data_IF_841086270149
#
_entry.id   IF_841086270149
#
_cell.length_a   1.000
_cell.length_b   1.000
_cell.length_c   1.000
_cell.angle_alpha   90.00
_cell.angle_beta   90.00
_cell.angle_gamma   90.00
#
_symmetry.space_group_name_H-M   'P 1'
#
loop_
_entity.id
_entity.type
_entity.pdbx_description
1 polymer ?
#
# COMPACT_ATOMS: atom_id res chain seq x y z
N UNK A 1 -47.17 -36.86 19.12
CA UNK A 1 -46.59 -37.29 18.03
C UNK A 1 -46.77 -36.08 16.75
N UNK A 2 -45.76 -35.59 16.97
CA UNK A 2 -45.44 -34.26 15.87
C UNK A 2 -43.96 -33.91 15.88
N UNK A 3 -43.93 -33.87 14.64
CA UNK A 3 -42.53 -34.01 14.08
C UNK A 3 -41.43 -32.20 14.25
N UNK A 4 -40.21 -32.03 14.96
CA UNK A 4 -39.53 -31.22 14.60
C UNK A 4 -39.05 -31.46 13.73
N UNK A 5 -39.30 -30.59 12.64
CA UNK A 5 -38.17 -30.11 11.20
C UNK A 5 -37.31 -29.44 11.35
N UNK A 6 -36.16 -30.09 11.21
CA UNK A 6 -34.46 -29.37 11.60
C UNK A 6 -33.72 -28.55 10.29
N UNK A 7 -34.37 -27.35 10.13
CA UNK A 7 -33.93 -26.94 8.63
C UNK A 7 -32.41 -26.98 8.47
N UNK A 8 -32.43 -27.26 7.48
CA UNK A 8 -30.20 -27.28 7.31
C UNK A 8 -29.97 -25.91 6.48
N UNK A 9 -29.25 -25.54 7.12
CA UNK A 9 -28.67 -24.34 6.13
C UNK A 9 -27.75 -24.15 5.24
N UNK A 10 -28.19 -23.61 4.49
CA UNK A 10 -28.58 -23.42 2.89
C UNK A 10 -27.57 -21.89 2.77
N UNK A 11 -27.15 -21.23 3.68
CA UNK A 11 -26.57 -19.87 3.02
C UNK A 11 -25.10 -19.44 2.82
N UNK A 12 -23.99 -21.20 3.17
CA UNK A 12 -22.76 -21.26 2.55
C UNK A 12 -22.44 -21.91 1.20
N UNK A 13 -23.54 -22.38 0.64
CA UNK A 13 -22.90 -23.26 -0.91
C UNK A 13 -23.61 -22.30 -1.76
N UNK A 14 -24.15 -20.86 -1.45
CA UNK A 14 -24.62 -19.98 -2.55
C UNK A 14 -23.72 -19.23 -3.05
N UNK A 15 -23.20 -18.33 -1.70
CA UNK A 15 -22.47 -17.36 -1.73
C UNK A 15 -20.73 -18.08 -2.16
N UNK A 16 -20.44 -19.13 -2.04
CA UNK A 16 -19.41 -19.73 -2.35
C UNK A 16 -18.93 -20.38 -3.83
N UNK A 17 -20.66 -20.38 -4.77
CA UNK A 17 -20.93 -20.87 -6.38
C UNK A 17 -20.42 -18.90 -6.65
N UNK A 18 -21.27 -17.96 -5.82
CA UNK A 18 -21.48 -16.80 -7.00
C UNK A 18 -19.70 -15.94 -6.97
N UNK A 19 -19.01 -16.31 -5.75
CA UNK A 19 -17.42 -16.11 -5.60
C UNK A 19 -16.73 -16.60 -6.64
N UNK A 20 -16.81 -17.90 -7.54
CA UNK A 20 -16.02 -18.67 -8.38
C UNK A 20 -16.09 -18.14 -9.89
N UNK A 21 -17.30 -17.54 -9.68
CA UNK A 21 -17.24 -16.80 -11.18
C UNK A 21 -16.73 -15.20 -11.16
N UNK A 22 -15.93 -15.18 -9.98
CA UNK A 22 -15.47 -13.32 -9.98
C UNK A 22 -13.94 -13.28 -10.96
N UNK A 23 -13.97 -12.43 -11.55
CA UNK A 23 -12.40 -11.93 -12.14
C UNK A 23 -11.60 -11.95 -11.36
N UNK A 24 -10.11 -12.04 -11.05
CA UNK A 24 -9.28 -12.28 -10.29
C UNK A 24 -8.32 -10.93 -10.31
N UNK A 25 -8.55 -9.73 -9.04
CA UNK A 25 -8.16 -8.88 -9.01
C UNK A 25 -6.27 -8.81 -10.15
N UNK A 26 -5.66 -9.38 -9.73
CA UNK A 26 -4.29 -9.78 -9.92
C UNK A 26 -3.89 -10.07 -11.22
N UNK A 27 -4.92 -10.54 -12.05
CA UNK A 27 -4.80 -11.40 -13.41
C UNK A 27 -5.91 -10.21 -14.23
N UNK A 28 -7.05 -9.90 -13.77
CA UNK A 28 -7.88 -9.45 -15.01
C UNK A 28 -7.18 -8.20 -15.56
N UNK A 29 -7.56 -7.99 -17.30
CA UNK A 29 -8.53 -9.24 -17.76
C UNK A 29 -8.10 -10.38 -17.98
N UNK A 30 -8.37 -11.55 -17.89
CA UNK A 30 -7.83 -12.92 -18.68
C UNK A 30 -7.93 -12.40 -19.77
N UNK A 31 -7.08 -14.03 -20.97
CA UNK A 31 -7.13 -14.08 -22.06
C UNK A 31 -8.37 -14.21 -22.94
N UNK A 32 -9.23 -15.30 -21.85
CA UNK A 32 -10.95 -15.19 -22.32
C UNK A 32 -11.85 -14.20 -22.17
N UNK A 33 -10.99 -12.80 -21.36
CA UNK A 33 -12.01 -12.15 -21.04
C UNK A 33 -11.89 -10.52 -22.58
N UNK A 34 -10.64 -10.75 -23.26
CA UNK A 34 -10.25 -10.28 -24.46
C UNK A 34 -10.58 -11.11 -25.91
N UNK A 35 -12.26 -10.77 -25.85
CA UNK A 35 -12.62 -11.52 -27.08
C UNK A 35 -11.81 -10.65 -28.54
N UNK A 36 -11.71 -11.91 -29.25
CA UNK A 36 -11.00 -11.85 -30.25
C UNK A 36 -11.23 -11.31 -31.18
N UNK A 37 -11.87 -10.01 -31.34
CA UNK A 37 -12.04 -8.75 -32.77
C UNK A 37 -10.74 -7.78 -32.94
N UNK A 38 -10.16 -8.12 -33.77
CA UNK A 38 -9.67 -6.97 -34.57
C UNK A 38 -9.55 -6.01 -33.95
N UNK A 39 -8.24 -5.72 -33.69
CA UNK A 39 -6.98 -4.01 -33.52
C UNK A 39 -7.90 -3.28 -34.24
N UNK A 40 -9.31 -2.85 -33.56
CA UNK A 40 -9.76 -1.35 -33.35
C UNK A 40 -9.48 -0.78 -31.77
N UNK A 41 -9.37 -0.29 -31.13
CA UNK A 41 -9.18 0.84 -30.11
C UNK A 41 -10.41 1.22 -29.85
N UNK A 42 -11.15 0.71 -29.16
CA UNK A 42 -12.59 0.90 -29.03
C UNK A 42 -12.40 2.61 -28.27
N UNK A 43 -13.10 3.50 -28.44
CA UNK A 43 -12.87 4.65 -27.71
C UNK A 43 -13.29 4.57 -26.32
N UNK A 44 -12.92 5.50 -25.23
CA UNK A 44 -13.15 4.84 -23.91
C UNK A 44 -14.72 4.92 -23.55
N UNK A 45 -15.08 5.81 -24.35
CA UNK A 45 -16.83 6.26 -23.96
C UNK A 45 -17.63 4.62 -24.09
N UNK A 46 -16.91 4.36 -25.09
CA UNK A 46 -17.86 3.04 -25.46
C UNK A 46 -17.47 1.39 -25.13
N UNK A 47 -16.06 1.77 -24.52
CA UNK A 47 -15.21 0.72 -24.03
C UNK A 47 -15.70 0.60 -22.26
N UNK A 48 -15.79 1.53 -21.76
CA UNK A 48 -15.79 1.60 -20.60
C UNK A 48 -17.70 1.07 -20.68
N UNK A 49 -18.51 1.85 -21.22
CA UNK A 49 -20.11 1.22 -21.17
C UNK A 49 -20.31 -0.36 -21.06
N UNK A 50 -19.48 -1.13 -21.92
CA UNK A 50 -19.32 -2.68 -22.58
C UNK A 50 -18.89 -3.74 -21.20
N UNK A 51 -17.91 -2.62 -20.92
CA UNK A 51 -17.40 -3.18 -19.32
C UNK A 51 -18.10 -3.03 -18.37
N UNK A 52 -18.72 -1.83 -17.94
CA UNK A 52 -20.02 -2.06 -17.00
C UNK A 52 -20.79 -3.03 -17.13
N UNK A 53 -21.54 -2.88 -18.46
CA UNK A 53 -22.63 -3.72 -18.97
C UNK A 53 -22.24 -5.29 -18.94
N UNK A 54 -20.95 -5.86 -19.27
CA UNK A 54 -20.50 -7.14 -18.66
C UNK A 54 -20.18 -7.31 -17.35
N UNK A 55 -19.76 -6.97 -16.54
CA UNK A 55 -18.59 -7.00 -15.11
C UNK A 55 -19.76 -6.47 -14.02
N UNK A 56 -20.20 -5.51 -13.83
CA UNK A 56 -21.09 -4.89 -12.90
C UNK A 56 -22.34 -6.09 -12.83
N UNK A 57 -22.21 -6.40 -11.14
CA UNK A 57 -23.26 -7.18 -10.78
C UNK A 57 -24.90 -6.74 -10.39
N UNK A 58 -25.19 -5.48 -10.27
CA UNK A 58 -26.19 -4.98 -10.14
C UNK A 58 -26.54 -3.74 -10.80
N UNK A 59 -27.46 -3.17 -11.76
CA UNK A 59 -28.25 -1.76 -12.02
C UNK A 59 -27.91 -0.91 -11.43
N UNK A 60 -27.46 0.01 -11.11
CA UNK A 60 -27.61 0.85 -10.06
C UNK A 60 -28.55 1.27 -9.60
N UNK A 61 -28.83 1.23 -8.07
CA UNK A 61 -29.83 1.40 -7.37
C UNK A 61 -30.63 2.31 -7.76
N UNK A 62 -32.12 2.36 -8.26
CA UNK A 62 -33.04 3.06 -8.83
C UNK A 62 -32.16 4.71 -8.74
N UNK A 63 -31.60 5.22 -9.30
CA UNK A 63 -30.99 6.61 -8.75
C UNK A 63 -31.28 7.48 -8.57
N UNK A 64 -31.92 7.61 -7.93
CA UNK A 64 -32.25 9.04 -6.87
C UNK A 64 -31.86 10.44 -7.50
N UNK A 65 -30.52 9.90 -7.84
CA UNK A 65 -29.59 11.15 -8.73
C UNK A 65 -29.44 11.11 -10.31
N UNK A 66 -30.41 11.52 -11.11
CA UNK A 66 -30.01 11.19 -12.58
C UNK A 66 -28.42 11.89 -13.20
N UNK A 67 -27.88 12.46 -12.32
CA UNK A 67 -26.09 12.65 -12.42
C UNK A 67 -24.91 12.35 -12.17
N UNK A 68 -25.52 10.98 -11.12
CA UNK A 68 -24.58 10.41 -10.54
C UNK A 68 -24.93 8.64 -10.36
N UNK A 69 -24.37 7.84 -11.37
CA UNK A 69 -24.37 6.44 -11.38
C UNK A 69 -23.35 5.87 -10.41
N UNK A 70 -23.44 4.97 -9.67
CA UNK A 70 -22.94 3.95 -9.31
C UNK A 70 -22.84 3.13 -9.75
N UNK A 71 -21.66 1.95 -10.80
CA UNK A 71 -21.76 0.54 -10.48
C UNK A 71 -20.88 0.44 -9.33
N UNK A 72 -20.87 -1.01 -9.35
CA UNK A 72 -20.36 -2.44 -8.32
C UNK A 72 -19.82 -3.59 -9.10
N UNK A 73 -18.87 -3.54 -9.12
CA UNK A 73 -17.86 -5.19 -9.62
C UNK A 73 -16.83 -5.13 -9.00
N UNK A 74 -16.93 -6.50 -8.45
CA UNK A 74 -16.25 -7.61 -7.48
C UNK A 74 -15.20 -8.55 -8.42
N UNK A 75 -14.25 -8.21 -7.49
CA UNK A 75 -13.16 -9.05 -7.70
C UNK A 75 -12.52 -9.77 -6.67
N UNK A 76 -12.05 -11.26 -6.95
CA UNK A 76 -11.34 -12.07 -6.41
C UNK A 76 -10.04 -11.70 -6.17
N UNK A 77 -9.35 -11.73 -5.06
CA UNK A 77 -8.02 -11.41 -4.77
C UNK A 77 -7.72 -12.62 -4.84
N UNK A 78 -6.89 -13.64 -5.75
CA UNK A 78 -6.09 -15.16 -6.05
C UNK A 78 -6.95 -15.66 -4.58
N UNK A 79 -5.84 -16.97 -3.81
CA UNK A 79 -6.52 -17.62 -3.62
C UNK A 79 -7.20 -17.59 -2.30
N UNK A 80 -6.26 -16.05 -1.25
CA UNK A 80 -6.51 -15.65 -0.49
C UNK A 80 -7.82 -15.92 0.89
N UNK A 81 -7.65 -16.23 1.60
CA UNK A 81 -8.79 -16.65 2.30
C UNK A 81 -9.11 -14.58 3.02
N UNK A 82 -10.87 -14.42 2.74
CA UNK A 82 -10.97 -13.21 3.72
C UNK A 82 -11.36 -13.31 5.42
N UNK A 83 -11.80 -12.16 5.37
CA UNK A 83 -11.87 -12.42 7.43
C UNK A 83 -13.12 -13.12 7.78
N UNK A 84 -13.87 -13.45 7.13
CA UNK A 84 -14.76 -14.81 7.07
C UNK A 84 -14.69 -16.51 6.85
N UNK A 85 -13.84 -16.08 6.07
CA UNK A 85 -13.39 -17.80 5.97
C UNK A 85 -13.74 -18.09 4.15
N UNK A 86 -14.38 -16.78 3.74
CA UNK A 86 -14.66 -17.10 2.22
C UNK A 86 -13.27 -16.73 1.63
N UNK A 87 -13.42 -16.55 0.26
CA UNK A 87 -12.58 -15.94 -0.74
C UNK A 87 -12.38 -14.42 -0.46
N UNK A 88 -11.21 -13.87 -0.42
CA UNK A 88 -11.20 -12.35 -0.41
C UNK A 88 -11.45 -11.84 -1.65
N UNK A 89 -12.24 -10.81 -1.27
CA UNK A 89 -13.02 -9.73 -2.49
C UNK A 89 -12.65 -8.47 -2.02
N UNK A 90 -12.22 -8.22 -3.33
CA UNK A 90 -12.55 -6.18 -3.57
C UNK A 90 -13.50 -5.82 -4.44
N UNK A 91 -14.08 -4.68 -3.73
CA UNK A 91 -14.97 -4.01 -4.80
C UNK A 91 -14.54 -2.71 -5.45
N UNK A 92 -14.95 -2.56 -6.71
CA UNK A 92 -14.45 -1.49 -7.51
C UNK A 92 -15.75 -0.76 -7.75
N UNK A 93 -15.81 0.64 -7.19
CA UNK A 93 -17.28 1.41 -7.18
C UNK A 93 -16.77 2.27 -8.40
N UNK A 94 -17.71 1.68 -9.43
CA UNK A 94 -17.57 3.16 -10.98
C UNK A 94 -18.41 4.30 -11.04
N UNK A 95 -18.28 5.31 -10.48
CA UNK A 95 -19.12 6.46 -10.31
C UNK A 95 -19.39 7.49 -11.99
N UNK A 96 -20.77 7.02 -12.77
CA UNK A 96 -20.34 7.91 -13.91
C UNK A 96 -21.09 9.13 -13.46
N UNK A 97 -20.58 10.19 -13.81
CA UNK A 97 -20.90 11.84 -13.27
C UNK A 97 -21.48 12.35 -14.75
N UNK A 98 -22.51 13.10 -14.95
CA UNK A 98 -23.29 13.70 -15.35
C UNK A 98 -22.57 15.65 -15.34
N UNK A 99 -21.01 16.02 -15.45
CA UNK A 99 -20.42 16.77 -15.02
C UNK A 99 -21.23 18.21 -15.33
N UNK A 100 -22.21 18.37 -16.25
CA UNK A 100 -23.26 19.95 -16.66
C UNK A 100 -24.13 19.81 -15.30
N UNK A 101 -24.69 18.93 -14.63
CA UNK A 101 -25.45 18.83 -13.50
C UNK A 101 -24.68 18.48 -11.98
N UNK A 102 -23.16 18.18 -12.31
CA UNK A 102 -22.47 17.95 -10.73
C UNK A 102 -22.07 19.45 -10.63
N UNK A 103 -21.91 19.34 -9.14
CA UNK A 103 -21.74 20.20 -8.38
C UNK A 103 -20.15 21.40 -9.21
N UNK A 104 -19.61 20.20 -9.50
CA UNK A 104 -18.13 21.05 -10.34
C UNK A 104 -17.65 20.53 -11.63
N UNK A 105 -18.08 21.48 -12.49
CA UNK A 105 -18.10 21.06 -14.01
C UNK A 105 -16.60 21.38 -14.56
N UNK A 106 -15.63 21.77 -13.77
CA UNK A 106 -13.90 21.54 -13.79
C UNK A 106 -13.52 20.26 -13.38
N UNK A 107 -12.62 19.90 -13.75
CA UNK A 107 -12.14 18.99 -13.28
C UNK A 107 -10.38 19.88 -12.20
N UNK A 108 -10.48 19.70 -11.42
CA UNK A 108 -9.05 20.08 -10.52
C UNK A 108 -8.15 19.56 -10.85
N UNK A 109 -7.67 18.60 -11.53
CA UNK A 109 -6.50 17.84 -11.83
C UNK A 109 -6.30 18.41 -13.31
N UNK A 110 -7.24 18.39 -13.61
CA UNK A 110 -7.11 19.30 -15.26
C UNK A 110 -6.24 20.40 -15.26
N UNK A 111 -5.99 20.87 -14.36
CA UNK A 111 -5.61 22.90 -14.15
C UNK A 111 -3.80 22.05 -14.27
N UNK A 112 -3.19 20.85 -13.91
CA UNK A 112 -1.85 20.73 -13.97
C UNK A 112 -1.44 20.27 -15.16
N UNK A 113 -2.41 19.80 -15.88
CA UNK A 113 -2.47 19.44 -17.50
C UNK A 113 -2.51 20.70 -18.53
N UNK A 114 -2.70 21.39 -18.44
CA UNK A 114 -2.99 22.74 -18.99
C UNK A 114 -4.41 22.82 -19.72
N UNK A 115 -5.48 22.20 -19.09
CA UNK A 115 -7.14 22.51 -19.12
C UNK A 115 -7.51 23.18 -18.46
N UNK A 116 -6.93 23.63 -17.21
CA UNK A 116 -6.88 25.01 -16.60
C UNK A 116 -8.66 24.72 -16.13
N UNK A 117 -9.28 25.62 -16.65
CA UNK A 117 -10.88 26.10 -16.25
C UNK A 117 -11.90 25.71 -16.99
N UNK A 118 -11.19 24.73 -18.38
CA UNK A 118 -11.92 24.14 -19.41
C UNK A 118 -12.81 23.29 -19.27
N UNK A 119 -13.99 22.94 -19.22
CA UNK A 119 -14.85 21.80 -19.67
C UNK A 119 -14.25 20.80 -20.52
N UNK A 120 -13.87 20.11 -20.00
CA UNK A 120 -12.86 18.87 -20.77
C UNK A 120 -13.90 17.62 -21.36
N UNK A 121 -14.82 17.29 -20.86
CA UNK A 121 -15.89 16.39 -21.35
C UNK A 121 -17.03 16.18 -20.83
N UNK A 122 -18.58 16.22 -21.61
CA UNK A 122 -19.65 16.35 -20.52
C UNK A 122 -19.49 14.88 -19.81
N UNK A 123 -19.06 13.80 -19.92
CA UNK A 123 -19.07 12.95 -18.79
C UNK A 123 -17.91 12.54 -18.05
N UNK A 124 -17.57 12.38 -16.98
CA UNK A 124 -16.30 11.98 -15.97
C UNK A 124 -16.46 10.57 -15.31
N UNK A 125 -15.85 10.00 -14.97
CA UNK A 125 -15.71 8.32 -14.34
C UNK A 125 -14.72 8.17 -13.66
N UNK A 126 -15.40 8.18 -12.09
CA UNK A 126 -14.41 7.96 -10.93
C UNK A 126 -14.40 6.05 -10.58
N UNK A 127 -13.37 5.77 -10.87
CA UNK A 127 -13.02 4.24 -10.23
C UNK A 127 -12.53 4.13 -8.94
N UNK A 128 -13.20 3.69 -8.25
CA UNK A 128 -13.04 3.88 -6.89
C UNK A 128 -12.87 2.47 -6.05
N UNK A 129 -11.60 2.72 -5.64
CA UNK A 129 -11.70 0.72 -4.69
C UNK A 129 -11.58 1.44 -3.01
N UNK A 130 -12.70 1.13 -1.86
CA UNK A 130 -12.23 1.37 -0.88
C UNK A 130 -11.31 0.53 -0.21
N UNK A 131 -10.67 0.92 1.16
CA UNK A 131 -10.63 0.51 2.36
C UNK A 131 -11.23 -1.00 2.90
N UNK A 132 -10.49 -1.14 3.44
CA UNK A 132 -11.63 -2.68 3.74
C UNK A 132 -12.46 -2.04 5.14
N UNK A 133 -12.47 -0.88 6.03
CA UNK A 133 -12.79 -0.29 7.18
C UNK A 133 -14.21 0.38 6.20
N UNK A 134 -14.01 0.88 4.97
CA UNK A 134 -15.20 1.74 3.95
C UNK A 134 -16.40 0.83 3.44
N UNK A 135 -17.63 1.05 4.41
CA UNK A 135 -18.79 0.73 3.03
C UNK A 135 -18.71 1.49 1.90
N UNK A 136 -18.77 0.28 0.65
CA UNK A 136 -19.01 0.29 -0.70
C UNK A 136 -19.74 2.06 -1.10
N UNK A 137 -19.31 2.54 -1.88
CA UNK A 137 -20.20 3.89 -2.62
C UNK A 137 -21.72 3.21 -3.10
N UNK A 138 -21.57 2.45 -4.13
CA UNK A 138 -22.63 2.13 -4.30
C UNK A 138 -23.55 0.98 -2.62
N UNK A 139 -22.79 0.70 -1.62
CA UNK A 139 -23.26 -0.02 -0.69
C UNK A 139 -25.00 0.69 -0.53
N UNK A 140 -25.73 -0.33 0.11
CA UNK A 140 -27.52 0.35 0.55
C UNK A 140 -27.18 0.92 1.91
N UNK A 141 -25.75 1.16 2.11
CA UNK A 141 -25.84 1.68 3.97
C UNK A 141 -24.98 3.18 3.41
N UNK A 142 -25.99 4.06 4.18
CA UNK A 142 -25.32 5.41 4.44
C UNK A 142 -24.93 6.48 5.48
N UNK A 143 -24.48 6.92 5.84
CA UNK A 143 -24.38 7.75 7.61
C UNK A 143 -25.50 9.16 7.71
N UNK A 144 -26.22 8.87 8.59
CA UNK A 144 -27.03 10.09 8.83
C UNK A 144 -26.69 11.11 9.10
N UNK A 145 -27.09 12.44 7.96
CA UNK A 145 -26.61 14.04 8.25
C UNK A 145 -26.70 14.24 9.77
N UNK A 146 -27.84 14.12 10.15
CA UNK A 146 -27.88 14.57 11.77
C UNK A 146 -27.12 13.90 12.70
N UNK A 147 -26.84 12.58 13.09
CA UNK A 147 -26.27 11.88 14.00
C UNK A 147 -25.02 10.96 13.66
N UNK A 148 -24.82 10.86 12.06
CA UNK A 148 -23.53 10.02 11.89
C UNK A 148 -24.41 8.55 11.94
N UNK A 149 -25.08 8.05 12.23
CA UNK A 149 -25.80 6.27 12.27
C UNK A 149 -25.67 6.06 11.02
N UNK A 150 -25.50 4.80 10.88
CA UNK A 150 -25.66 4.28 9.50
C UNK A 150 -27.00 3.70 9.22
N UNK A 151 -27.25 3.74 8.47
CA UNK A 151 -29.25 3.75 7.39
C UNK A 151 -29.23 3.39 6.49
N UNK A 152 -29.51 2.37 5.92
CA UNK A 152 -29.86 1.34 4.69
C UNK A 152 -30.56 3.05 3.60
N UNK A 153 -30.17 2.51 2.41
CA UNK A 153 -30.55 4.12 1.24
C UNK A 153 -31.98 3.97 0.86
N UNK A 154 -32.63 2.94 1.18
CA UNK A 154 -34.37 3.15 1.36
C UNK A 154 -34.81 3.51 2.27
N UNK A 155 -34.17 4.22 3.57
CA UNK A 155 -34.58 4.25 4.85
C UNK A 155 -34.98 5.51 4.92
N UNK A 156 -36.44 6.21 4.59
CA UNK A 156 -36.51 7.38 4.48
C UNK A 156 -36.47 8.43 5.61
N UNK A 157 -36.14 7.53 6.60
CA UNK A 157 -35.44 8.47 8.40
C UNK A 157 -34.51 7.73 9.01
N UNK A 158 -33.79 8.61 9.95
CA UNK A 158 -33.21 8.10 10.46
C UNK A 158 -33.68 7.42 11.66
N UNK A 159 -33.47 5.68 12.06
CA UNK A 159 -33.83 4.98 13.25
C UNK A 159 -33.66 5.57 14.82
N UNK A 160 -32.39 6.56 14.36
CA UNK A 160 -31.97 6.47 15.58
C UNK A 160 -32.16 8.09 16.43
N UNK A 161 -32.05 9.61 15.18
CA UNK A 161 -32.59 10.55 15.50
C UNK A 161 -33.73 11.36 14.70
N UNK A 162 -34.31 10.57 14.44
CA UNK A 162 -35.71 10.80 13.31
C UNK A 162 -35.34 11.80 12.04
N UNK A 163 -34.11 12.02 12.11
CA UNK A 163 -33.68 13.17 10.78
C UNK A 163 -34.13 12.39 9.54
N UNK A 164 -34.92 12.92 8.62
CA UNK A 164 -35.73 12.83 7.16
C UNK A 164 -34.28 12.79 6.29
N UNK A 165 -34.01 11.69 5.19
CA UNK A 165 -33.16 12.28 4.40
C UNK A 165 -33.70 12.85 3.05
N UNK A 166 -33.57 14.09 2.86
CA UNK A 166 -33.65 14.61 2.29
C UNK A 166 -32.44 14.34 0.42
N UNK A 167 -33.10 14.49 -0.64
CA UNK A 167 -32.29 14.30 -1.88
C UNK A 167 -30.95 15.00 -1.67
N UNK A 168 -30.78 16.37 -1.43
CA UNK A 168 -29.75 17.36 -1.33
C UNK A 168 -28.87 16.40 0.11
N UNK A 169 -29.14 15.73 1.47
CA UNK A 169 -28.35 14.76 2.02
C UNK A 169 -27.75 13.93 1.63
N UNK A 170 -28.39 13.09 0.90
CA UNK A 170 -28.03 12.39 -0.01
C UNK A 170 -26.72 12.12 -1.06
N UNK A 171 -27.36 13.61 -1.76
CA UNK A 171 -26.31 13.97 -2.81
C UNK A 171 -24.79 14.95 -2.35
N UNK A 172 -24.94 15.16 -1.10
CA UNK A 172 -23.61 15.49 0.09
C UNK A 172 -23.47 14.43 0.40
N UNK A 173 -23.64 13.22 0.66
CA UNK A 173 -22.95 12.41 1.27
C UNK A 173 -22.42 11.67 -0.02
N UNK A 174 -23.01 11.54 -0.76
CA UNK A 174 -22.35 11.22 -2.22
C UNK A 174 -20.87 11.83 -2.91
N UNK A 175 -20.91 13.06 -2.82
CA UNK A 175 -19.73 13.89 -3.16
C UNK A 175 -18.85 13.57 -1.93
N UNK A 176 -19.44 13.72 -0.93
CA UNK A 176 -18.24 13.34 0.48
C UNK A 176 -17.43 12.31 0.28
N UNK A 177 -17.90 11.14 -0.16
CA UNK A 177 -17.51 9.71 -0.63
C UNK A 177 -16.24 9.78 -1.55
N UNK A 178 -16.52 10.85 -2.88
CA UNK A 178 -15.77 10.93 -3.76
C UNK A 178 -14.81 12.15 -3.27
N UNK A 179 -15.09 12.96 -2.37
CA UNK A 179 -13.99 13.86 -1.95
C UNK A 179 -12.99 13.29 -0.50
N UNK A 180 -13.45 11.89 0.17
CA UNK A 180 -12.91 11.24 1.52
C UNK A 180 -12.07 10.29 0.88
N UNK A 181 -10.85 11.03 0.47
CA UNK A 181 -9.77 10.18 -0.67
C UNK A 181 -9.05 9.59 0.32
N UNK A 182 -9.45 10.02 2.05
CA UNK A 182 -8.35 9.45 3.14
C UNK A 182 -9.08 8.05 3.16
N UNK A 183 -10.14 7.66 2.51
CA UNK A 183 -10.17 5.86 2.67
C UNK A 183 -10.26 5.34 1.09
N UNK A 184 -9.61 5.55 0.29
CA UNK A 184 -9.80 5.21 -0.39
C UNK A 184 -8.26 4.64 -1.35
N UNK A 185 -8.37 3.09 -1.54
CA UNK A 185 -6.97 2.59 -1.91
C UNK A 185 -6.96 3.18 -3.22
N UNK A 186 -7.55 3.27 -4.23
CA UNK A 186 -7.55 2.97 -5.51
C UNK A 186 -8.25 4.72 -5.69
N UNK A 187 -8.12 5.89 -6.20
CA UNK A 187 -9.43 6.85 -7.19
C UNK A 187 -8.63 7.29 -8.15
N UNK A 188 -9.07 6.88 -9.29
CA UNK A 188 -8.70 6.96 -10.59
C UNK A 188 -10.12 7.74 -11.07
N UNK A 189 -9.70 8.94 -12.13
CA UNK A 189 -11.32 9.57 -12.54
C UNK A 189 -10.54 9.86 -13.99
N UNK A 190 -11.53 9.55 -15.05
CA UNK A 190 -11.18 9.10 -16.39
C UNK A 190 -12.50 10.22 -17.05
N UNK A 191 -12.29 11.00 -17.60
CA UNK A 191 -13.01 12.08 -18.71
C UNK A 191 -13.32 11.01 -20.32
N UNK A 192 -14.50 11.27 -20.54
CA UNK A 192 -15.45 10.56 -21.51
C UNK A 192 -15.03 10.68 -22.89
N UNK A 193 -13.60 11.36 -23.23
CA UNK A 193 -12.82 11.80 -24.14
C UNK A 193 -11.30 10.57 -24.02
N UNK A 194 -11.48 10.00 -22.82
CA UNK A 194 -9.88 8.75 -22.52
C UNK A 194 -8.71 9.76 -22.02
N UNK A 195 -8.63 10.55 -21.95
CA UNK A 195 -7.92 11.64 -20.79
C UNK A 195 -8.31 11.24 -19.22
N UNK A 196 -7.45 11.16 -18.26
CA UNK A 196 -7.21 10.58 -17.01
C UNK A 196 -6.68 10.94 -15.77
N UNK A 197 -7.07 10.97 -14.79
CA UNK A 197 -6.06 11.55 -13.56
C UNK A 197 -6.18 10.50 -12.11
N UNK A 198 -4.57 9.90 -11.98
CA UNK A 198 -4.93 9.00 -10.69
C UNK A 198 -4.58 10.14 -9.65
N UNK A 199 -5.20 9.48 -8.53
CA UNK A 199 -5.58 10.56 -7.53
C UNK A 199 -4.96 9.74 -6.03
N UNK A 200 -5.16 8.39 -5.97
CA UNK A 200 -5.04 7.86 -4.41
C UNK A 200 -4.50 6.52 -5.35
N UNK A 201 -3.22 6.00 -4.67
CA UNK A 201 -2.84 4.77 -4.47
C UNK A 201 -2.23 4.29 -3.11
N UNK A 202 -3.09 3.88 -2.06
CA UNK A 202 -2.65 3.44 -0.94
C UNK A 202 -2.87 1.98 -0.69
N UNK A 203 -2.03 1.64 -0.58
CA UNK A 203 -1.66 -0.23 -0.70
C UNK A 203 -1.70 -0.36 1.25
N UNK A 204 -0.83 -1.95 1.27
CA UNK A 204 -0.76 -2.20 2.47
C UNK A 204 -0.44 -0.68 3.81
N UNK A 205 0.48 -0.11 3.03
CA UNK A 205 1.51 1.13 4.02
C UNK A 205 0.34 2.35 3.71
N UNK A 206 -0.77 2.18 3.65
CA UNK A 206 -1.68 3.78 3.38
C UNK A 206 -3.15 2.39 4.11
N UNK A 207 -3.01 1.27 4.64
CA UNK A 207 -4.11 0.76 5.28
C UNK A 207 -4.88 -0.43 4.96
N UNK A 208 -4.67 -1.09 3.65
CA UNK A 208 -4.96 -2.00 3.10
C UNK A 208 -4.40 -3.34 3.77
N UNK A 209 -5.49 -4.69 4.21
CA UNK A 209 -4.66 -5.51 4.36
C UNK A 209 -4.50 -6.54 3.24
N UNK A 210 -5.34 -6.23 2.05
CA UNK A 210 -5.21 -7.55 0.90
C UNK A 210 -4.14 -6.74 0.01
N UNK A 211 -4.12 -5.65 -0.49
CA UNK A 211 -3.72 -5.41 -1.37
C UNK A 211 -1.99 -4.48 -1.10
N UNK A 212 -1.43 -4.83 -2.05
CA UNK A 212 0.06 -4.01 -1.95
C UNK A 212 -0.06 -2.78 -2.85
N UNK A 213 0.55 -1.46 -2.43
CA UNK A 213 0.15 -0.26 -3.91
C UNK A 213 0.66 -1.24 -5.47
N UNK A 214 1.70 -1.95 -5.52
CA UNK A 214 2.12 -2.35 -6.70
C UNK A 214 0.83 -3.77 -7.36
N UNK A 215 0.34 -3.87 -6.38
CA UNK A 215 -1.09 -5.04 -7.36
C UNK A 215 -2.31 -3.69 -7.87
N UNK A 216 -2.74 -2.55 -7.15
CA UNK A 216 -3.45 -1.75 -7.35
C UNK A 216 -2.47 -1.21 -8.52
N UNK A 217 -1.62 -0.82 -8.83
CA UNK A 217 -1.00 -0.13 -9.86
C UNK A 217 -1.05 -1.06 -11.04
N UNK A 218 -0.70 -2.58 -10.82
CA UNK A 218 -0.85 -3.46 -11.79
C UNK A 218 -2.42 -3.30 -12.68
N UNK A 219 -3.36 -3.45 -11.33
CA UNK A 219 -4.97 -3.76 -12.20
C UNK A 219 -4.87 -2.36 -12.31
N UNK A 220 -4.44 -0.96 -12.19
CA UNK A 220 -4.65 0.29 -12.35
C UNK A 220 -4.67 0.28 -13.90
N UNK A 221 -3.65 -0.37 -14.36
CA UNK A 221 -2.67 -0.03 -15.38
C UNK A 221 -2.93 -1.13 -16.99
N UNK A 222 -3.79 -2.54 -16.14
CA UNK A 222 -4.43 -3.38 -17.08
C UNK A 222 -5.79 -2.79 -17.81
N UNK A 223 -6.56 -2.00 -16.24
CA UNK A 223 -7.91 -1.57 -16.35
C UNK A 223 -7.73 -0.18 -17.28
N UNK A 224 -6.70 0.40 -17.97
CA UNK A 224 -6.73 1.46 -18.10
C UNK A 224 -6.43 1.53 -19.88
N UNK A 225 -5.45 -0.06 -19.92
CA UNK A 225 -5.42 -0.53 -21.28
C UNK A 225 -6.80 -0.83 -21.75
N UNK A 226 -7.17 -1.60 -21.14
CA UNK A 226 -8.75 -2.56 -21.49
C UNK A 226 -9.57 -1.17 -21.69
N UNK A 227 -9.82 -0.53 -20.95
CA UNK A 227 -10.56 0.77 -21.55
C UNK A 227 -10.57 2.10 -22.31
N UNK A 228 -9.13 1.39 -23.38
CA UNK A 228 -8.42 2.37 -24.04
C UNK A 228 -8.13 3.58 -23.56
N UNK A 229 -7.92 4.03 -22.30
CA UNK A 229 -7.55 5.07 -22.09
C UNK A 229 -6.30 5.55 -22.39
N UNK A 230 -6.53 6.84 -23.20
CA UNK A 230 -5.43 7.71 -23.66
C UNK A 230 -3.84 8.15 -23.10
N UNK A 231 -4.41 8.58 -21.99
CA UNK A 231 -2.89 9.18 -21.04
C UNK A 231 -3.59 9.07 -19.95
N UNK A 232 -3.02 8.97 -18.71
CA UNK A 232 -3.68 9.21 -17.00
C UNK A 232 -2.09 10.38 -16.54
N UNK A 233 -2.31 11.47 -16.06
CA UNK A 233 -2.05 12.54 -15.44
C UNK A 233 -1.31 11.74 -13.85
N UNK A 234 -0.26 11.80 -13.26
CA UNK A 234 -0.50 11.42 -11.94
C UNK A 234 0.55 12.81 -11.15
N UNK A 235 0.02 13.26 -10.02
CA UNK A 235 0.62 13.97 -8.64
C UNK A 235 0.90 13.80 -8.22
N UNK A 236 2.66 13.37 -8.03
CA UNK A 236 3.23 12.25 -6.60
C UNK A 236 3.10 13.44 -5.55
N UNK A 237 2.30 13.48 -4.60
CA UNK A 237 2.67 14.29 -3.50
C UNK A 237 2.75 13.43 -1.96
N UNK A 238 3.29 12.34 -2.48
CA UNK A 238 3.73 11.53 -1.35
C UNK A 238 4.29 11.91 -0.43
N UNK A 239 4.01 11.55 0.87
CA UNK A 239 5.50 12.07 1.89
C UNK A 239 5.88 11.02 2.31
N UNK A 240 5.40 9.29 2.49
CA UNK A 240 6.32 8.03 2.88
C UNK A 240 7.56 8.33 2.37
N UNK A 241 8.02 8.11 4.01
CA UNK A 241 9.58 7.79 4.13
C UNK A 241 10.09 8.72 3.40
N UNK A 242 9.57 10.07 3.83
CA UNK A 242 10.41 11.44 2.78
C UNK A 242 11.08 11.26 1.78
N UNK A 243 11.65 12.81 1.53
CA UNK A 243 12.53 12.64 0.00
C UNK A 243 13.46 11.80 0.14
N UNK A 244 14.11 11.70 0.63
CA UNK A 244 15.58 10.67 0.84
C UNK A 244 15.09 9.10 0.21
N UNK A 245 13.85 8.81 0.57
CA UNK A 245 13.28 7.51 -0.07
C UNK A 245 12.85 7.21 -1.57
N UNK A 246 12.28 8.98 -1.80
CA UNK A 246 11.74 8.84 -3.39
C UNK A 246 13.07 8.82 -4.17
N UNK A 247 14.07 9.60 -3.62
CA UNK A 247 15.38 10.09 -4.37
C UNK A 247 16.21 8.31 -4.65
N UNK A 248 16.18 7.93 -3.60
CA UNK A 248 16.53 6.00 -3.77
C UNK A 248 16.26 5.38 -4.98
N UNK A 249 14.67 5.50 -5.43
CA UNK A 249 14.11 4.95 -6.58
C UNK A 249 14.70 5.28 -7.79
N UNK A 250 14.32 6.53 -7.45
CA UNK A 250 15.30 7.51 -8.90
C UNK A 250 17.00 7.10 -9.23
N UNK A 251 17.32 7.14 -8.24
CA UNK A 251 18.86 7.17 -8.27
C UNK A 251 19.53 5.82 -9.05
N UNK A 252 18.47 4.61 -8.51
CA UNK A 252 18.84 3.21 -8.66
C UNK A 252 18.25 3.06 -10.37
N UNK A 253 16.57 3.47 -10.42
CA UNK A 253 16.04 3.04 -11.66
C UNK A 253 16.22 4.01 -12.66
N UNK A 254 16.56 5.72 -12.72
CA UNK A 254 17.01 6.45 -13.59
C UNK A 254 14.99 7.19 -13.54
N UNK A 255 14.21 6.71 -13.09
CA UNK A 255 12.87 7.31 -13.02
C UNK A 255 12.09 7.01 -11.75
N UNK A 256 10.63 8.02 -11.19
CA UNK A 256 10.20 7.78 -10.25
C UNK A 256 9.40 6.26 -10.34
N UNK A 257 9.04 6.37 -8.55
CA UNK A 257 8.30 4.84 -8.57
C UNK A 257 7.39 4.54 -9.90
N UNK A 258 6.33 5.37 -9.98
CA UNK A 258 5.54 5.71 -10.77
C UNK A 258 5.74 5.27 -12.47
N UNK A 259 7.44 5.42 -12.28
CA UNK A 259 7.77 5.11 -14.03
C UNK A 259 7.85 3.53 -14.25
N UNK A 260 7.71 2.67 -13.31
CA UNK A 260 7.42 1.18 -13.86
C UNK A 260 6.57 0.89 -14.36
N UNK A 261 5.15 1.63 -14.52
CA UNK A 261 4.04 1.53 -15.12
C UNK A 261 4.22 2.55 -16.06
N UNK A 262 5.17 3.04 -16.62
CA UNK A 262 5.54 4.19 -18.22
C UNK A 262 5.30 5.76 -18.13
N UNK A 263 4.87 6.26 -16.51
CA UNK A 263 4.56 7.49 -15.98
C UNK A 263 5.86 7.85 -16.23
N UNK A 264 5.82 9.14 -17.16
CA UNK A 264 6.86 10.28 -17.31
C UNK A 264 6.82 11.47 -16.77
N UNK A 265 7.78 12.12 -17.14
CA UNK A 265 7.59 13.86 -16.72
C UNK A 265 6.80 14.37 -17.27
N UNK A 266 5.27 14.81 -16.76
CA UNK A 266 4.71 15.69 -17.38
C UNK A 266 5.12 17.00 -17.56
N UNK A 267 4.74 17.67 -16.63
CA UNK A 267 5.07 19.25 -16.43
C UNK A 267 6.14 19.47 -14.89
N UNK A 268 7.09 19.83 -14.92
CA UNK A 268 7.46 20.67 -13.54
C UNK A 268 6.84 21.64 -12.96
N UNK A 269 7.34 21.52 -11.36
CA UNK A 269 7.17 23.06 -10.85
C UNK A 269 7.39 24.51 -11.29
N UNK A 270 7.20 25.53 -11.33
CA UNK A 270 7.68 26.80 -12.26
C UNK A 270 9.53 26.72 -12.24
N UNK A 271 9.79 26.49 -13.06
CA UNK A 271 10.96 26.63 -13.72
C UNK A 271 12.03 25.17 -14.12
N UNK A 272 11.58 24.44 -13.44
CA UNK A 272 11.96 22.80 -13.66
C UNK A 272 11.14 21.98 -14.75
N UNK A 273 12.59 21.74 -15.73
CA UNK A 273 12.74 21.20 -17.26
C UNK A 273 12.57 19.56 -17.00
N UNK A 274 12.34 18.85 -17.87
CA UNK A 274 12.38 17.42 -17.90
C UNK A 274 14.18 17.45 -18.08
N UNK A 275 14.57 18.51 -18.48
CA UNK A 275 16.20 18.39 -18.26
C UNK A 275 16.58 18.47 -17.11
N UNK A 276 16.14 19.24 -16.26
CA UNK A 276 16.65 19.91 -15.26
C UNK A 276 16.66 18.36 -14.04
N UNK A 277 15.22 17.69 -14.55
CA UNK A 277 15.14 16.56 -13.68
C UNK A 277 16.03 15.23 -13.88
N UNK A 278 16.19 15.26 -15.38
CA UNK A 278 17.60 14.13 -15.72
C UNK A 278 18.42 14.56 -15.36
N UNK A 279 19.20 15.84 -15.16
CA UNK A 279 20.21 16.03 -14.63
C UNK A 279 20.40 15.59 -13.53
N UNK A 280 20.02 16.39 -12.64
CA UNK A 280 19.63 15.79 -11.36
C UNK A 280 19.88 14.46 -10.78
N UNK A 281 19.05 13.49 -11.49
CA UNK A 281 19.38 12.04 -10.96
C UNK A 281 20.58 11.60 -11.74
N UNK A 282 20.87 12.02 -12.79
CA UNK A 282 21.97 11.67 -13.28
C UNK A 282 23.27 12.09 -12.65
N UNK A 283 23.27 13.16 -11.65
CA UNK A 283 24.20 13.73 -11.23
C UNK A 283 24.48 12.87 -9.89
N UNK A 284 23.08 12.55 -8.85
CA UNK A 284 23.47 12.24 -7.74
C UNK A 284 23.72 10.67 -7.75
N UNK A 285 23.18 10.10 -9.64
CA UNK A 285 23.19 8.30 -9.38
C UNK A 285 24.70 8.54 -9.98
N UNK A 286 25.60 8.92 -10.77
CA UNK A 286 26.77 9.07 -11.00
C UNK A 286 27.79 9.24 -10.10
N UNK A 287 27.44 9.99 -8.74
CA UNK A 287 28.45 10.97 -8.12
C UNK A 287 29.78 9.49 -7.55
N UNK A 288 30.57 9.64 -7.88
CA UNK A 288 31.42 9.06 -7.37
C UNK A 288 31.74 8.34 -5.89
N UNK A 289 31.72 7.05 -5.57
CA UNK A 289 31.96 6.48 -4.18
C UNK A 289 33.21 7.29 -3.30
N UNK A 290 33.87 7.44 -4.26
CA UNK A 290 35.69 8.04 -3.86
C UNK A 290 35.47 9.52 -3.30
N UNK A 291 34.33 10.53 -3.20
CA UNK A 291 33.56 11.25 -3.00
C UNK A 291 33.43 11.26 -1.70
N UNK A 292 33.19 9.81 -0.90
CA UNK A 292 33.00 9.77 0.70
C UNK A 292 34.15 9.30 1.05
N UNK A 293 35.03 9.06 0.60
CA UNK A 293 36.29 8.44 0.88
C UNK A 293 37.01 9.35 1.73
N UNK A 294 37.96 9.31 3.04
CA UNK A 294 38.18 10.59 3.78
C UNK A 294 39.08 11.38 3.33
N UNK A 295 39.12 12.73 3.37
CA UNK A 295 40.41 13.92 3.03
C UNK A 295 40.96 13.86 4.12
N UNK A 296 42.18 13.12 4.37
CA UNK A 296 43.36 13.33 4.90
C UNK A 296 43.11 12.24 6.77
N UNK A 297 43.87 12.28 7.80
CA UNK A 297 44.03 11.67 8.73
C UNK A 297 43.02 11.42 9.76
N UNK A 298 41.69 12.08 9.38
CA UNK A 298 40.67 11.48 10.22
C UNK A 298 40.05 9.92 10.62
N UNK A 299 39.60 9.95 11.44
CA UNK A 299 38.93 8.58 11.77
C UNK A 299 37.67 8.24 10.86
N UNK A 300 37.58 6.97 10.37
CA UNK A 300 36.62 6.95 9.54
C UNK A 300 35.47 6.97 10.28
N UNK A 301 34.32 7.70 9.37
CA UNK A 301 32.94 7.53 9.63
C UNK A 301 32.45 5.92 8.91
N UNK A 302 31.26 6.09 10.08
CA UNK A 302 30.08 4.95 9.89
C UNK A 302 29.63 4.78 8.25
N UNK A 303 29.63 5.80 7.58
CA UNK A 303 29.59 6.19 6.15
C UNK A 303 30.26 5.24 5.01
N UNK A 304 31.89 5.52 5.61
CA UNK A 304 33.03 5.17 4.96
C UNK A 304 33.09 3.59 5.22
N UNK A 305 32.94 3.31 6.48
CA UNK A 305 32.94 2.00 6.59
C UNK A 305 31.62 0.92 6.21
N UNK A 306 30.72 1.33 6.21
CA UNK A 306 29.80 0.63 5.21
C UNK A 306 29.81 0.37 4.01
N UNK A 307 30.53 1.91 3.40
CA UNK A 307 30.66 1.63 1.47
C UNK A 307 31.56 0.54 1.52
N UNK A 308 33.16 0.53 2.73
CA UNK A 308 34.09 -0.25 2.51
C UNK A 308 33.30 -2.00 2.59
N UNK A 309 32.72 -2.10 3.69
CA UNK A 309 32.07 -3.50 3.66
C UNK A 309 30.94 -4.33 2.52
N UNK A 310 30.11 -3.51 1.73
CA UNK A 310 29.47 -3.45 0.74
C UNK A 310 30.57 -3.75 -0.02
N UNK A 311 31.44 -2.90 -0.42
CA UNK A 311 32.72 -3.12 -1.28
C UNK A 311 33.46 -4.25 -1.17
N UNK A 312 33.42 -4.54 -0.33
CA UNK A 312 34.34 -6.49 0.35
C UNK A 312 33.45 -7.23 0.04
N UNK A 313 32.24 -7.67 0.46
CA UNK A 313 31.28 -8.35 -0.07
C UNK A 313 30.64 -8.07 -1.52
N UNK A 314 30.87 -7.11 -2.57
CA UNK A 314 30.44 -7.28 -3.72
C UNK A 314 31.20 -8.14 -4.67
N UNK A 315 31.03 -8.93 -5.53
CA UNK A 315 31.68 -8.83 -6.44
C UNK A 315 32.23 -8.82 -7.81
N UNK A 316 31.69 -7.03 -7.89
CA UNK A 316 31.97 -6.03 -8.62
C UNK A 316 32.03 -4.88 -7.80
N UNK A 317 33.46 -4.28 -8.61
CA UNK A 317 33.39 -2.76 -8.05
C UNK A 317 32.57 -1.89 -8.26
N UNK A 318 32.22 -1.50 -6.76
CA UNK A 318 30.85 -0.47 -6.77
C UNK A 318 31.68 1.09 -6.49
N UNK A 319 31.45 1.58 -8.16
CA UNK A 319 32.24 2.71 -8.46
C UNK A 319 31.20 3.88 -8.01
N UNK A 320 30.24 4.08 -8.35
CA UNK A 320 28.95 5.16 -7.84
C UNK A 320 27.83 4.75 -7.02
N UNK A 321 27.67 5.95 -6.42
CA UNK A 321 26.47 6.09 -5.67
C UNK A 321 25.35 5.00 -6.13
N UNK A 322 24.65 4.95 -7.38
CA UNK A 322 24.32 3.93 -8.30
C UNK A 322 24.37 2.63 -8.00
N UNK A 323 25.89 2.44 -8.44
CA UNK A 323 25.82 0.99 -7.84
C UNK A 323 25.46 0.07 -6.17
N UNK A 324 26.19 1.53 -5.62
CA UNK A 324 26.06 1.15 -4.14
C UNK A 324 24.31 0.44 -3.66
N UNK A 325 23.79 1.26 -4.20
CA UNK A 325 21.96 1.45 -3.99
C UNK A 325 21.81 0.12 -4.93
N UNK A 326 22.05 0.08 -5.57
CA UNK A 326 21.74 -1.26 -6.88
C UNK A 326 22.04 -2.70 -5.95
N UNK A 327 23.32 -2.51 -5.64
CA UNK A 327 23.71 -3.98 -5.22
C UNK A 327 23.51 -4.17 -3.99
N UNK A 328 22.80 -3.06 -2.71
CA UNK A 328 21.63 -3.00 -1.70
C UNK A 328 21.01 -3.51 -1.99
N UNK A 329 19.79 -2.96 -2.56
CA UNK A 329 18.53 -3.68 -3.44
C UNK A 329 18.73 -5.24 -4.22
N UNK A 330 19.68 -5.68 -4.50
CA UNK A 330 19.85 -7.35 -4.94
C UNK A 330 19.92 -7.93 -3.57
N UNK A 331 20.76 -7.71 -2.51
CA UNK A 331 20.63 -8.15 -1.31
C UNK A 331 19.59 -8.29 -1.04
N UNK A 332 18.61 -6.96 -0.44
CA UNK A 332 17.64 -7.09 0.25
C UNK A 332 16.58 -7.76 -0.74
N UNK A 333 16.46 -8.43 -2.07
CA UNK A 333 15.44 -9.09 -2.92
C UNK A 333 15.91 -10.86 -2.80
N UNK A 334 17.13 -10.64 -2.63
CA UNK A 334 17.59 -12.14 -2.57
C UNK A 334 16.94 -13.00 -1.07
N UNK A 335 17.57 -12.06 -0.09
CA UNK A 335 17.29 -12.35 1.12
C UNK A 335 15.69 -12.00 1.63
N UNK A 336 14.73 -11.63 0.56
CA UNK A 336 13.22 -12.12 0.52
C UNK A 336 13.21 -13.39 -0.14
N UNK A 337 13.43 -13.13 -1.26
CA UNK A 337 13.07 -14.94 -2.05
C UNK A 337 13.66 -15.51 -0.86
N UNK A 338 14.90 -15.78 -0.43
CA UNK A 338 15.24 -16.79 0.22
C UNK A 338 13.99 -17.09 1.69
N UNK A 339 13.79 -15.83 1.99
CA UNK A 339 13.10 -16.16 2.84
C UNK A 339 11.51 -16.78 2.78
N UNK A 340 11.36 -16.73 1.54
CA UNK A 340 9.83 -16.93 1.15
C UNK A 340 9.96 -18.70 0.67
N UNK A 341 11.01 -18.94 0.46
CA UNK A 341 11.36 -20.12 -0.22
C UNK A 341 11.01 -20.58 0.89
N UNK A 342 11.73 -20.54 2.05
CA UNK A 342 11.88 -21.38 3.47
C UNK A 342 10.43 -21.30 4.35
N UNK A 343 9.69 -20.62 3.70
CA UNK A 343 8.16 -20.68 3.89
C UNK A 343 7.70 -22.00 3.63
N UNK A 344 7.60 -21.92 2.12
CA UNK A 344 6.98 -23.53 1.58
C UNK A 344 8.25 -24.54 1.48
N UNK A 345 8.82 -24.32 2.07
CA UNK A 345 9.62 -25.71 2.55
C UNK A 345 9.76 -25.97 3.86
N UNK A 346 8.40 -27.22 3.68
CA UNK A 346 8.14 -27.53 5.16
C UNK A 346 8.43 -29.47 4.90
N UNK A 347 9.49 -29.61 4.07
CA UNK A 347 9.98 -31.03 3.75
C UNK A 347 11.54 -30.99 4.15
N UNK A 348 12.22 -32.23 5.13
CA UNK A 348 13.28 -32.29 5.79
C UNK A 348 14.24 -32.92 4.62
N UNK A 349 15.22 -32.67 4.34
CA UNK A 349 16.77 -33.20 4.02
C UNK A 349 17.22 -32.46 2.72
N UNK A 350 17.98 -32.18 2.08
CA UNK A 350 19.13 -32.29 2.18
C UNK A 350 20.50 -31.05 3.13
N UNK A 351 21.19 -31.50 3.79
CA UNK A 351 22.20 -30.24 4.58
C UNK A 351 23.12 -29.75 3.16
N UNK A 352 23.04 -28.90 2.53
CA UNK A 352 24.52 -28.42 1.48
C UNK A 352 24.59 -27.37 2.18
N UNK A 353 25.92 -27.20 2.06
CA UNK A 353 26.88 -26.55 2.81
C UNK A 353 26.20 -24.96 3.16
N UNK A 354 26.30 -24.50 4.24
CA UNK A 354 26.73 -22.96 4.46
C UNK A 354 28.41 -22.86 4.42
N UNK A 355 28.50 -21.96 3.36
CA UNK A 355 30.04 -21.65 3.45
C UNK A 355 29.57 -20.33 5.07
N UNK A 356 30.41 -20.71 5.91
CA UNK A 356 30.73 -19.77 7.09
C UNK A 356 31.08 -18.11 6.69
N UNK A 357 30.38 -17.25 5.88
CA UNK A 357 30.59 -15.91 6.12
C UNK A 357 30.25 -15.91 7.54
N UNK A 358 30.83 -15.32 8.39
CA UNK A 358 31.35 -15.18 9.77
C UNK A 358 31.86 -13.44 9.67
N UNK A 359 30.99 -12.99 8.76
CA UNK A 359 31.29 -11.38 8.42
C UNK A 359 29.78 -10.77 8.69
N UNK A 360 28.83 -10.50 8.96
CA UNK A 360 28.17 -10.03 9.49
C UNK A 360 27.36 -9.45 10.28
N UNK A 361 28.25 -9.46 10.86
CA UNK A 361 27.79 -8.46 12.48
C UNK A 361 29.24 -7.70 12.86
N UNK A 362 29.42 -6.43 12.90
CA UNK A 362 30.45 -5.94 13.57
C UNK A 362 30.52 -6.71 15.14
N UNK A 363 29.28 -6.99 15.83
CA UNK A 363 29.63 -8.09 16.82
C UNK A 363 29.18 -9.35 16.85
N UNK A 364 29.84 -9.83 17.43
CA UNK A 364 30.02 -11.52 17.66
C UNK A 364 28.92 -12.42 18.16
N UNK A 365 28.17 -13.71 18.36
CA UNK A 365 27.00 -13.65 18.15
C UNK A 365 27.48 -13.63 20.35
N UNK A 366 28.75 -13.85 20.68
CA UNK A 366 29.07 -13.28 22.01
C UNK A 366 28.98 -11.87 22.76
N UNK A 367 29.39 -11.16 21.65
CA UNK A 367 29.33 -9.86 22.29
C UNK A 367 27.47 -9.37 22.56
N UNK A 368 26.95 -10.09 21.74
CA UNK A 368 25.30 -9.64 21.81
C UNK A 368 24.89 -10.39 22.84
N UNK A 369 25.40 -11.84 23.48
CA UNK A 369 24.64 -12.85 24.78
C UNK A 369 24.77 -12.03 25.85
N UNK A 370 26.45 -11.00 25.86
CA UNK A 370 27.15 -10.74 26.83
C UNK A 370 26.15 -9.26 27.29
N UNK A 371 25.64 -8.65 26.15
CA UNK A 371 24.82 -7.72 26.56
C UNK A 371 23.23 -7.82 26.87
N UNK A 372 22.50 -8.78 26.07
CA UNK A 372 21.34 -9.70 26.38
C UNK A 372 21.81 -10.69 28.05
N UNK A 373 22.76 -10.80 28.47
CA UNK A 373 22.83 -11.32 29.89
C UNK A 373 23.05 -10.24 30.84
N UNK A 374 23.55 -9.26 30.49
CA UNK A 374 23.94 -7.83 31.20
C UNK A 374 22.57 -7.22 31.79
N UNK A 375 21.24 -7.08 30.60
CA UNK A 375 20.12 -7.06 30.47
C UNK A 375 19.02 -7.31 31.29
N UNK A 376 19.28 -8.87 31.40
CA UNK A 376 18.43 -10.25 31.35
C UNK A 376 19.15 -9.89 33.49
N UNK A 377 20.22 -9.57 33.73
CA UNK A 377 20.75 -9.53 34.95
C UNK A 377 19.90 -8.32 35.36
N UNK A 378 19.98 -7.13 34.89
CA UNK A 378 19.42 -6.42 35.48
C UNK A 378 17.50 -6.43 35.51
N UNK A 379 16.94 -7.12 34.77
CA UNK A 379 15.56 -7.23 34.96
C UNK A 379 15.29 -8.56 36.00
N UNK A 380 16.37 -9.25 36.05
CA UNK A 380 16.25 -10.44 37.80
C UNK A 380 16.33 -9.64 38.73
N UNK A 381 17.44 -8.20 39.05
CA UNK A 381 17.32 -7.75 40.19
C UNK A 381 16.61 -6.42 40.60
N UNK A 382 15.10 -6.35 39.52
CA UNK A 382 14.48 -5.15 39.72
C UNK A 382 13.21 -6.75 40.12
N UNK A 383 12.83 -7.11 41.58
CA UNK A 383 11.79 -8.10 41.94
C UNK A 383 10.87 -7.31 42.04
N UNK A 384 10.13 -7.73 41.93
CA UNK A 384 8.14 -7.34 41.92
C UNK A 384 7.56 -7.32 40.46
N UNK A 385 6.64 -6.96 40.55
CA UNK A 385 5.59 -6.86 39.41
C UNK A 385 5.85 -5.27 38.97
N UNK A 386 6.82 -5.04 38.66
CA UNK A 386 7.76 -3.63 38.38
C UNK A 386 8.01 -3.76 36.81
N UNK A 387 7.72 -2.69 35.79
CA UNK A 387 8.04 -2.34 34.79
C UNK A 387 9.38 -1.69 34.74
N UNK A 388 10.45 -2.16 33.74
CA UNK A 388 11.46 -1.17 33.51
C UNK A 388 11.61 -0.23 32.11
N UNK A 389 11.61 0.67 32.06
CA UNK A 389 11.44 1.41 31.05
C UNK A 389 12.68 1.29 30.14
N UNK A 390 12.76 1.39 28.81
CA UNK A 390 13.62 0.87 27.92
C UNK A 390 15.02 1.80 27.68
N UNK A 391 14.62 3.61 28.68
CA UNK A 391 15.81 4.28 28.94
C UNK A 391 16.57 3.64 29.87
N UNK A 392 15.91 3.45 31.56
CA UNK A 392 16.57 3.16 32.43
C UNK A 392 17.13 1.70 32.06
N UNK A 393 16.34 0.80 31.55
CA UNK A 393 17.48 -0.36 31.28
C UNK A 393 18.62 -0.11 30.26
N UNK A 394 18.46 0.31 29.37
CA UNK A 394 19.74 1.08 28.30
C UNK A 394 20.50 1.55 29.34
N UNK A 395 20.25 2.30 30.52
CA UNK A 395 21.57 3.42 30.96
C UNK A 395 21.95 2.06 32.06
N UNK A 396 21.17 1.08 32.24
CA UNK A 396 21.61 0.79 33.19
C UNK A 396 22.68 -0.25 32.84
N UNK A 397 23.15 -0.52 31.50
CA UNK A 397 23.80 -1.86 30.37
C UNK A 397 24.68 -0.59 29.97
N UNK A 398 24.77 0.74 29.72
CA UNK A 398 25.15 1.33 29.33
C UNK A 398 26.37 1.44 28.87
N UNK A 399 27.61 0.66 29.74
CA UNK A 399 28.75 0.09 29.76
C UNK A 399 28.97 -1.22 29.49
N UNK A 400 27.36 -2.01 28.64
CA UNK A 400 27.73 -3.79 28.48
C UNK A 400 28.43 -3.44 27.06
N UNK A 401 27.73 -2.46 26.03
CA UNK A 401 28.31 -2.42 24.70
C UNK A 401 28.11 -1.22 23.91
N UNK A 402 28.61 -1.23 22.46
CA UNK A 402 28.23 0.20 21.86
C UNK A 402 26.85 0.72 21.63
N UNK A 403 26.18 1.66 21.76
CA UNK A 403 25.10 2.42 21.67
C UNK A 403 23.97 1.78 20.92
N UNK A 404 24.48 1.36 19.72
CA UNK A 404 23.84 0.93 18.35
C UNK A 404 23.81 -1.08 18.67
N UNK A 405 24.59 -1.80 19.69
CA UNK A 405 24.42 -2.78 20.30
C UNK A 405 23.70 -3.00 21.02
N UNK A 406 23.19 -1.98 22.08
CA UNK A 406 22.04 -1.57 22.99
C UNK A 406 20.70 -1.42 22.47
N UNK A 407 20.79 -0.82 21.58
CA UNK A 407 19.37 -0.58 21.03
C UNK A 407 19.34 -1.73 19.96
N UNK A 408 19.68 -2.49 19.49
CA UNK A 408 19.66 -3.80 18.77
C UNK A 408 19.10 -4.75 19.59
N UNK A 409 19.76 -5.06 21.10
CA UNK A 409 19.43 -5.85 22.04
C UNK A 409 18.29 -5.52 22.57
N UNK A 410 17.67 -4.09 22.80
CA UNK A 410 16.24 -3.77 23.15
C UNK A 410 14.75 -4.90 22.54
N UNK A 411 15.34 -4.27 21.15
CA UNK A 411 14.59 -4.79 20.23
C UNK A 411 13.93 -5.75 20.22
N UNK A 412 15.13 -7.01 20.21
CA UNK A 412 15.16 -8.66 20.72
C UNK A 412 14.52 -9.11 21.90
N UNK A 413 14.54 -8.03 22.86
CA UNK A 413 14.54 -8.62 23.76
C UNK A 413 13.22 -9.18 24.58
N UNK A 414 12.16 -9.04 23.72
CA UNK A 414 10.86 -9.51 23.94
C UNK A 414 10.97 -10.82 23.54
N UNK A 415 10.13 -11.63 24.79
CA UNK A 415 10.51 -13.19 24.37
C UNK A 415 11.34 -14.15 24.70
N UNK A 416 12.46 -13.38 25.32
CA UNK A 416 13.70 -14.27 25.82
C UNK A 416 13.91 -14.89 26.95
N UNK A 417 14.56 -16.23 26.80
CA UNK A 417 13.94 -16.79 28.11
C UNK A 417 14.87 -15.97 29.06
N UNK A 418 14.46 -15.82 30.39
CA UNK A 418 15.00 -14.77 31.41
C UNK A 418 15.36 -16.39 32.19
N UNK A 419 14.91 -16.91 32.69
CA UNK A 419 15.44 -18.19 33.45
C UNK A 419 14.45 -19.45 33.26
N UNK A 420 15.17 -21.05 33.25
CA UNK A 420 14.33 -21.97 33.42
C UNK A 420 12.58 -21.42 33.92
N UNK A 421 11.39 -21.47 32.85
CA UNK A 421 10.30 -20.92 32.89
C UNK A 421 10.07 -19.25 32.87
N UNK A 422 10.55 -18.17 32.94
CA UNK A 422 10.80 -16.77 32.76
C UNK A 422 11.13 -16.07 31.25
N UNK A 423 10.12 -15.73 30.69
CA UNK A 423 10.59 -14.88 29.85
C UNK A 423 9.76 -13.70 29.61
N UNK A 424 10.79 -13.02 29.03
CA UNK A 424 11.06 -11.51 29.23
C UNK A 424 9.50 -10.84 28.26
N UNK A 425 8.40 -9.98 29.01
CA UNK A 425 7.52 -9.75 28.25
C UNK A 425 8.18 -7.83 28.25
N UNK A 426 7.23 -7.56 27.09
CA UNK A 426 7.50 -6.01 26.82
C UNK A 426 6.24 -5.50 26.29
N UNK A 427 5.70 -4.40 26.84
CA UNK A 427 4.61 -3.08 26.49
C UNK A 427 4.83 -2.00 26.33
N UNK A 428 4.29 -1.07 25.42
CA UNK A 428 4.07 0.01 24.99
C UNK A 428 3.44 1.18 25.70
N UNK A 429 4.01 2.09 26.57
CA UNK A 429 3.03 2.75 27.15
C UNK A 429 1.96 3.77 25.69
N UNK A 430 0.36 3.45 26.27
CA UNK A 430 -0.30 4.03 25.55
C UNK A 430 -0.25 5.65 24.87
N UNK A 431 0.76 6.63 25.61
CA UNK A 431 0.50 7.81 26.32
C UNK A 431 1.65 8.38 25.37
N UNK A 432 3.21 7.47 25.12
CA UNK A 432 4.20 8.43 24.99
C UNK A 432 4.86 7.41 24.05
N UNK A 433 4.70 6.00 23.40
CA UNK A 433 5.17 5.21 22.42
C UNK A 433 6.06 4.54 23.51
N UNK A 434 6.37 4.36 24.58
CA UNK A 434 7.93 3.82 25.42
C UNK A 434 7.56 2.63 25.81
N UNK A 435 8.83 1.64 25.30
CA UNK A 435 8.91 0.40 25.34
C UNK A 435 9.39 0.09 26.99
N UNK A 436 8.19 -0.69 27.99
CA UNK A 436 8.79 -1.31 29.26
C UNK A 436 8.94 -3.08 29.21
N UNK A 437 10.01 -3.32 29.97
CA UNK A 437 10.12 -4.52 29.88
C UNK A 437 9.78 -5.25 31.34
N UNK A 438 9.71 -6.43 31.55
CA UNK A 438 9.62 -7.38 32.80
C UNK A 438 9.74 -8.52 32.49
#
# INVERSE_FOLDING_TARGET
MTMVVNGRPTKRLVKRRVTADLSDFLTFPTAGDQDSSSVAVNPFRTAVRAFLTKHALLPPPSSLFPHLLTWQILFRVGDLAGGDGGPAVVCLDVVEEDVARSRSVYCDQCRVVGWSSNPVSAKRYHFIIKSDDGNSIGGYNKTCAGCGESLHITDSKCKSCNHVMTTEDVEDWMYQQLENTTTHLLHGVIHANGYGHLLRVNGREGGSRLLSGRHIMNFWDRLCETLGVRKVSVMDVSKKNGLEFRLLHAVIKGHPWYGEWGYRFGAGSFSLTLDDYRAAVASLSSLPLSAFQSQGRKPRTCLQDMISFYQSVSERELVSVRDLFTFLMSLIRDVRHLTHLKLDESSPCKKQRTCESRALCSWTVDDVRRVEDAMLKVLRAVSGSNWVGWRALRGAVCKAGSPKLLDYCLKELKGKQAAPGLVVAARCISDSGAMEYR
#
